data_IF_145184015650
#
_entry.id   IF_145184015650
#
_cell.length_a   1.000
_cell.length_b   1.000
_cell.length_c   1.000
_cell.angle_alpha   90.00
_cell.angle_beta   90.00
_cell.angle_gamma   90.00
#
_symmetry.space_group_name_H-M   'P 1'
#
loop_
_entity.id
_entity.type
_entity.pdbx_description
1 polymer ?
#
# COMPACT_ATOMS: atom_id res chain seq x y z
N UNK A 1 -5.34 -6.52 40.23
CA UNK A 1 -6.11 -5.36 39.22
C UNK A 1 -6.14 -6.26 37.76
N UNK A 2 -6.74 -6.68 37.46
CA UNK A 2 -7.42 -7.41 36.72
C UNK A 2 -7.64 -6.71 35.25
N UNK A 3 -7.24 -7.08 34.21
CA UNK A 3 -6.81 -7.02 32.73
C UNK A 3 -7.78 -6.28 32.33
N UNK A 4 -9.47 -6.78 32.36
CA UNK A 4 -10.36 -6.23 31.97
C UNK A 4 -11.09 -5.09 33.11
N UNK A 5 -10.24 -4.51 34.32
CA UNK A 5 -10.45 -3.33 35.08
C UNK A 5 -9.04 -2.17 34.49
N UNK A 6 -8.46 -3.01 34.19
CA UNK A 6 -7.43 -1.71 33.62
C UNK A 6 -8.11 -0.93 32.29
N UNK A 7 -8.77 -2.12 31.32
CA UNK A 7 -9.52 -1.40 30.00
C UNK A 7 -10.58 -0.68 30.29
N UNK A 8 -11.70 -1.25 31.28
CA UNK A 8 -12.60 -0.16 31.70
C UNK A 8 -12.04 1.07 31.64
N UNK A 9 -10.66 1.35 32.72
CA UNK A 9 -10.29 2.61 33.51
C UNK A 9 -9.53 3.42 32.06
N UNK A 10 -9.60 2.82 30.85
CA UNK A 10 -9.65 3.24 29.36
C UNK A 10 -9.91 3.55 28.43
N UNK A 11 -11.17 3.17 29.32
CA UNK A 11 -12.28 3.50 27.94
C UNK A 11 -12.96 2.42 26.99
N UNK A 12 -11.68 1.49 26.99
CA UNK A 12 -12.15 -0.06 26.28
C UNK A 12 -13.26 -0.82 27.10
N UNK A 13 -14.06 -1.56 26.23
CA UNK A 13 -15.38 -2.36 26.51
C UNK A 13 -14.12 -4.01 27.32
N UNK A 14 -15.01 -4.56 27.86
CA UNK A 14 -14.58 -5.63 28.05
C UNK A 14 -14.33 -6.20 27.39
N UNK A 15 -13.19 -7.66 27.62
CA UNK A 15 -12.60 -8.51 26.46
C UNK A 15 -13.64 -9.73 26.07
N UNK A 16 -14.81 -9.60 26.62
CA UNK A 16 -15.67 -10.56 26.55
C UNK A 16 -17.18 -10.28 25.12
N UNK A 17 -17.07 -8.99 25.38
CA UNK A 17 -17.91 -8.05 23.98
C UNK A 17 -17.54 -8.93 23.32
N UNK A 18 -18.54 -9.87 22.10
CA UNK A 18 -18.33 -10.16 20.75
C UNK A 18 -18.28 -9.23 19.76
N UNK A 19 -17.53 -8.92 19.05
CA UNK A 19 -17.95 -8.12 17.67
C UNK A 19 -17.94 -8.99 16.87
N UNK A 20 -16.94 -9.88 16.25
CA UNK A 20 -16.86 -11.04 15.31
C UNK A 20 -16.81 -12.59 16.04
N UNK A 21 -18.18 -13.36 15.71
CA UNK A 21 -18.02 -14.56 16.83
C UNK A 21 -16.86 -15.32 15.61
N UNK A 22 -16.55 -16.51 16.25
CA UNK A 22 -15.94 -17.47 15.64
C UNK A 22 -17.04 -18.62 14.58
N UNK A 23 -16.35 -18.53 13.70
CA UNK A 23 -16.84 -19.69 12.57
C UNK A 23 -17.34 -17.91 11.48
N UNK A 24 -17.37 -16.86 11.66
CA UNK A 24 -17.57 -16.23 10.60
C UNK A 24 -16.87 -15.96 9.32
N UNK A 25 -17.32 -15.92 8.17
CA UNK A 25 -16.29 -15.70 7.06
C UNK A 25 -16.52 -14.05 6.89
N UNK A 26 -15.67 -13.80 6.57
CA UNK A 26 -14.50 -12.27 5.87
C UNK A 26 -14.76 -12.48 4.86
N UNK A 27 -16.00 -11.70 4.09
CA UNK A 27 -15.17 -11.12 2.62
C UNK A 27 -15.12 -9.61 1.93
N UNK A 28 -13.96 -9.23 1.93
CA UNK A 28 -13.95 -7.49 2.01
C UNK A 28 -13.00 -7.24 0.88
N UNK A 29 -12.60 -5.77 0.99
CA UNK A 29 -11.74 -5.45 -0.63
C UNK A 29 -11.94 -3.82 -0.20
N UNK A 30 -10.48 -3.34 -0.80
CA UNK A 30 -9.57 -1.75 -1.02
C UNK A 30 -9.86 -1.57 -2.03
N UNK A 31 -10.00 -0.89 -3.08
CA UNK A 31 -9.98 -0.45 -4.12
C UNK A 31 -9.72 1.25 -4.08
N UNK A 32 -9.09 1.73 -4.84
CA UNK A 32 -7.96 2.98 -4.81
C UNK A 32 -7.46 3.34 -5.82
N UNK A 33 -8.09 4.51 -6.55
CA UNK A 33 -7.38 5.36 -7.87
C UNK A 33 -7.21 6.85 -7.45
N UNK A 34 -6.13 6.99 -8.14
CA UNK A 34 -5.22 8.18 -8.03
C UNK A 34 -4.90 8.79 -9.28
N UNK A 35 -4.84 10.30 -9.79
CA UNK A 35 -3.76 10.63 -10.95
C UNK A 35 -3.36 11.87 -10.17
N UNK A 36 -2.30 12.16 -10.94
CA UNK A 36 -1.33 13.29 -10.64
C UNK A 36 -1.34 13.88 -11.82
N UNK A 37 -1.49 14.92 -11.96
CA UNK A 37 -0.90 16.24 -13.17
C UNK A 37 -0.48 17.48 -12.93
N UNK A 38 1.15 17.32 -13.39
CA UNK A 38 2.01 18.98 -13.02
C UNK A 38 2.24 19.20 -14.18
N UNK A 39 2.21 20.69 -14.23
CA UNK A 39 2.44 21.01 -15.70
C UNK A 39 3.78 22.73 -14.94
N UNK A 40 4.65 22.52 -15.47
CA UNK A 40 5.65 23.11 -15.33
C UNK A 40 5.79 23.16 -13.55
N UNK A 41 6.12 22.45 -13.20
CA UNK A 41 6.42 21.77 -11.57
C UNK A 41 7.78 22.52 -11.10
N UNK A 42 8.25 23.03 -10.43
CA UNK A 42 9.97 23.42 -10.29
C UNK A 42 9.84 22.61 -8.82
N UNK A 43 10.60 21.21 -8.51
CA UNK A 43 11.23 20.90 -7.51
C UNK A 43 12.56 21.05 -7.26
N UNK A 44 13.29 21.63 -6.21
CA UNK A 44 14.91 21.79 -5.83
C UNK A 44 15.28 22.20 -7.44
N UNK A 45 16.27 21.76 -7.89
CA UNK A 45 17.04 21.85 -9.36
C UNK A 45 16.71 21.18 -10.45
N UNK A 46 15.07 21.09 -10.45
CA UNK A 46 14.70 20.19 -11.32
C UNK A 46 13.52 21.66 -12.05
N UNK A 47 13.63 22.00 -13.24
CA UNK A 47 12.44 23.13 -13.66
C UNK A 47 11.74 22.33 -14.73
N UNK A 48 10.85 22.80 -14.84
CA UNK A 48 9.61 22.34 -15.98
C UNK A 48 9.65 21.18 -15.99
N UNK A 49 8.85 20.60 -15.25
CA UNK A 49 8.48 18.71 -14.86
C UNK A 49 6.84 18.94 -15.01
N UNK A 50 7.23 18.40 -16.86
CA UNK A 50 5.61 17.92 -16.69
C UNK A 50 5.11 16.71 -16.92
N UNK A 51 4.38 16.52 -15.75
CA UNK A 51 4.26 14.93 -15.36
C UNK A 51 2.73 14.80 -15.27
N UNK A 52 2.51 13.31 -16.16
CA UNK A 52 0.72 13.02 -15.84
C UNK A 52 1.09 11.53 -15.60
N UNK A 53 0.08 10.96 -14.43
CA UNK A 53 -0.05 9.38 -14.36
C UNK A 53 -0.73 9.43 -13.13
N UNK A 54 -1.17 7.59 -13.60
CA UNK A 54 -2.39 7.42 -12.76
C UNK A 54 -1.90 6.09 -11.99
N UNK A 55 -2.41 5.88 -11.04
CA UNK A 55 -2.77 4.60 -9.97
C UNK A 55 -4.00 4.16 -9.96
N UNK A 56 -4.11 2.21 -10.07
CA UNK A 56 -5.03 1.74 -9.67
C UNK A 56 -4.93 0.92 -8.47
N UNK A 57 -5.36 0.45 -7.68
CA UNK A 57 -4.62 -0.36 -6.43
C UNK A 57 -5.99 -0.95 -5.96
N UNK A 58 -6.44 -2.48 -6.45
CA UNK A 58 -7.48 -3.19 -6.05
C UNK A 58 -7.15 -4.54 -4.89
N UNK A 59 -7.41 -4.60 -3.74
CA UNK A 59 -7.24 -5.63 -2.93
C UNK A 59 -7.93 -6.55 -1.87
N UNK A 60 -8.76 -7.45 -3.03
CA UNK A 60 -9.52 -8.07 -2.27
C UNK A 60 -8.92 -9.15 -1.53
N UNK A 61 -9.64 -9.28 -0.21
CA UNK A 61 -9.64 -10.28 0.76
C UNK A 61 -10.38 -11.36 1.59
N UNK A 62 -10.43 -12.48 1.48
CA UNK A 62 -11.42 -13.29 2.35
C UNK A 62 -10.53 -14.00 3.51
N UNK A 63 -11.20 -14.18 4.96
CA UNK A 63 -11.12 -14.31 5.92
C UNK A 63 -12.13 -15.30 6.97
N UNK A 64 -11.57 -16.13 7.87
CA UNK A 64 -12.30 -16.46 8.40
C UNK A 64 -12.10 -16.62 10.07
N UNK A 65 -12.89 -16.05 10.80
CA UNK A 65 -13.10 -16.16 12.31
C UNK A 65 -12.31 -17.27 13.23
N UNK A 66 -11.24 -17.62 13.55
CA UNK A 66 -10.82 -19.17 13.64
C UNK A 66 -11.24 -18.66 15.25
N UNK A 67 -11.29 -17.42 16.10
CA UNK A 67 -12.16 -17.00 17.25
C UNK A 67 -12.80 -16.15 17.59
N UNK A 68 -13.22 -16.03 18.85
CA UNK A 68 -13.92 -14.67 18.88
C UNK A 68 -13.06 -13.24 18.87
N UNK A 69 -13.52 -12.64 18.08
CA UNK A 69 -12.73 -11.22 17.96
C UNK A 69 -11.33 -11.38 16.96
N UNK A 70 -11.24 -12.12 16.54
CA UNK A 70 -9.85 -12.88 15.79
C UNK A 70 -10.14 -13.58 14.56
N UNK A 71 -9.52 -13.05 13.04
CA UNK A 71 -9.67 -14.19 11.99
C UNK A 71 -8.30 -14.10 11.43
N UNK A 72 -8.16 -14.81 10.59
CA UNK A 72 -7.00 -15.71 9.68
C UNK A 72 -7.32 -15.72 8.41
N UNK A 73 -6.46 -14.60 7.48
CA UNK A 73 -7.46 -14.76 6.13
C UNK A 73 -5.96 -14.56 5.12
N UNK A 74 -6.33 -14.25 3.91
CA UNK A 74 -5.52 -13.90 2.50
C UNK A 74 -6.08 -12.71 2.13
N UNK A 75 -5.06 -11.92 1.42
CA UNK A 75 -5.24 -10.34 0.42
C UNK A 75 -4.67 -11.43 -0.48
N UNK A 76 -4.97 -10.50 -1.61
CA UNK A 76 -4.57 -10.42 -3.12
C UNK A 76 -4.77 -8.58 -3.22
N UNK A 77 -3.45 -8.40 -3.66
CA UNK A 77 -3.33 -7.24 -4.03
C UNK A 77 -2.72 -6.47 -5.67
N UNK A 78 -3.38 -6.41 -6.59
CA UNK A 78 -2.81 -5.77 -7.82
C UNK A 78 -3.28 -4.84 -8.10
N UNK A 79 -1.69 -3.89 -8.52
CA UNK A 79 -1.49 -2.28 -8.60
C UNK A 79 -1.02 -2.00 -10.63
N UNK A 80 -1.69 -0.97 -10.74
CA UNK A 80 -0.92 -0.81 -12.10
C UNK A 80 -0.81 1.07 -11.88
N UNK A 81 -0.14 1.20 -11.85
CA UNK A 81 0.82 2.79 -12.29
C UNK A 81 1.48 2.86 -13.54
N UNK A 82 1.12 4.16 -14.12
CA UNK A 82 1.68 4.88 -15.23
C UNK A 82 2.03 6.21 -14.64
N UNK A 83 3.32 6.32 -14.89
CA UNK A 83 3.67 7.73 -15.42
C UNK A 83 4.29 8.16 -16.20
N UNK A 84 3.98 9.11 -16.80
CA UNK A 84 4.76 9.79 -18.13
C UNK A 84 5.34 11.49 -17.79
N UNK A 85 6.40 11.56 -18.03
CA UNK A 85 7.07 12.86 -18.10
C UNK A 85 7.14 13.26 -19.66
N UNK A 86 6.64 14.34 -19.88
CA UNK A 86 7.10 14.84 -21.01
C UNK A 86 8.16 15.55 -21.06
N UNK A 87 8.65 16.50 -20.22
CA UNK A 87 9.53 17.48 -20.29
C UNK A 87 9.96 17.48 -19.10
N UNK A 88 11.05 17.01 -18.79
CA UNK A 88 11.96 17.60 -17.21
C UNK A 88 13.79 18.02 -17.83
N UNK A 89 13.91 19.16 -17.27
CA UNK A 89 15.33 19.55 -17.77
C UNK A 89 15.64 19.80 -16.21
N UNK A 90 16.87 19.02 -16.42
CA UNK A 90 17.65 19.13 -14.74
C UNK A 90 18.79 19.69 -14.93
N UNK A 91 19.04 20.98 -14.47
CA UNK A 91 20.27 21.80 -14.54
C UNK A 91 20.81 21.52 -12.98
N UNK A 92 22.63 21.40 -13.24
CA UNK A 92 23.76 21.06 -12.56
C UNK A 92 24.26 21.52 -12.45
N UNK A 93 25.12 22.21 -11.81
CA UNK A 93 25.97 23.68 -11.51
C UNK A 93 25.50 24.91 -11.65
N UNK A 94 26.51 25.89 -12.07
CA UNK A 94 26.13 27.49 -12.11
C UNK A 94 25.78 27.73 -13.97
N UNK A 95 25.27 28.62 -14.25
CA UNK A 95 25.11 29.20 -15.62
C UNK A 95 26.11 28.90 -16.67
N UNK A 96 27.32 29.18 -16.25
CA UNK A 96 28.03 28.97 -17.51
C UNK A 96 29.29 27.34 -17.65
N UNK A 97 28.68 26.70 -16.22
CA UNK A 97 29.70 25.59 -16.43
C UNK A 97 28.35 24.34 -16.11
N UNK A 98 27.25 24.66 -16.26
CA UNK A 98 26.55 23.65 -15.42
C UNK A 98 25.98 22.28 -16.69
N UNK A 99 25.90 21.14 -16.35
CA UNK A 99 25.31 20.24 -17.05
C UNK A 99 23.90 19.99 -17.13
N UNK A 100 23.47 19.99 -18.29
CA UNK A 100 21.76 20.10 -18.60
C UNK A 100 21.66 18.95 -18.87
N UNK A 101 20.84 17.94 -18.60
CA UNK A 101 20.49 16.89 -18.51
C UNK A 101 18.86 16.72 -18.98
N UNK A 102 18.70 16.94 -20.19
CA UNK A 102 17.19 17.21 -20.78
C UNK A 102 16.47 15.46 -20.52
N UNK A 103 15.15 15.33 -19.98
CA UNK A 103 14.63 13.90 -20.10
C UNK A 103 13.54 14.55 -20.82
N UNK A 104 13.19 13.95 -22.15
CA UNK A 104 12.17 14.01 -22.92
C UNK A 104 11.32 12.83 -22.89
N UNK A 105 10.12 12.56 -22.79
CA UNK A 105 9.31 11.71 -23.34
C UNK A 105 9.54 10.00 -22.37
N UNK A 106 9.50 10.31 -21.04
CA UNK A 106 9.69 9.24 -19.94
C UNK A 106 8.47 8.54 -19.87
N UNK A 107 8.32 7.19 -20.22
CA UNK A 107 6.93 6.61 -19.92
C UNK A 107 7.45 5.27 -18.96
N UNK A 108 6.86 5.34 -18.36
CA UNK A 108 6.90 4.16 -16.97
C UNK A 108 5.53 3.82 -16.26
N UNK A 109 5.77 2.53 -16.90
CA UNK A 109 4.53 1.18 -16.40
C UNK A 109 5.05 0.51 -15.71
N UNK A 110 4.61 0.18 -14.62
CA UNK A 110 4.46 -0.71 -13.28
C UNK A 110 3.13 -1.25 -12.83
N UNK A 111 3.18 -2.83 -12.96
CA UNK A 111 2.36 -3.95 -12.28
C UNK A 111 3.06 -4.32 -11.39
N UNK A 112 1.89 -4.44 -9.96
CA UNK A 112 2.59 -5.09 -8.78
C UNK A 112 1.45 -5.98 -8.44
N UNK A 113 2.17 -7.28 -8.22
CA UNK A 113 1.30 -8.59 -7.54
C UNK A 113 1.52 -9.11 -6.16
N UNK A 114 0.85 -8.86 -5.67
CA UNK A 114 0.98 -9.34 -3.89
C UNK A 114 -0.69 -10.30 -3.50
N UNK A 115 0.46 -11.55 -2.93
CA UNK A 115 -0.12 -11.86 -1.95
C UNK A 115 -0.07 -12.00 -0.49
N UNK A 116 -0.74 -11.94 0.80
CA UNK A 116 -0.42 -11.73 1.95
C UNK A 116 -1.58 -12.61 2.66
N UNK A 117 -0.72 -13.49 3.60
CA UNK A 117 -1.42 -14.03 4.67
C UNK A 117 -1.95 -12.68 5.64
N UNK A 118 -3.19 -12.32 6.08
CA UNK A 118 -3.66 -11.53 7.45
C UNK A 118 -4.10 -12.07 8.81
N UNK A 119 -3.70 -11.61 9.65
CA UNK A 119 -4.18 -11.77 10.87
C UNK A 119 -4.57 -10.65 11.38
N UNK A 120 -5.75 -10.81 11.69
CA UNK A 120 -6.64 -9.71 13.02
C UNK A 120 -7.25 -10.08 13.84
N UNK A 121 -7.25 -8.96 14.82
CA UNK A 121 -7.34 -9.17 15.80
C UNK A 121 -8.45 -7.46 16.07
N UNK A 122 -9.93 -8.24 16.61
CA UNK A 122 -10.86 -6.57 16.53
C UNK A 122 -11.00 -6.81 18.21
N UNK A 123 -11.78 -5.36 18.78
CA UNK A 123 -11.19 -5.05 19.51
C UNK A 123 -12.41 -3.64 19.83
N UNK A 124 -13.42 -4.00 20.74
CA UNK A 124 -15.05 -3.88 19.96
C UNK A 124 -15.03 -2.67 20.93
N UNK A 125 -15.44 -1.51 20.43
CA UNK A 125 -15.27 0.00 20.73
C UNK A 125 -17.38 0.25 21.55
N UNK A 126 -17.19 0.55 22.76
CA UNK A 126 -17.98 0.78 23.60
C UNK A 126 -19.33 -0.44 23.67
N UNK A 127 -20.07 -0.15 24.32
CA UNK A 127 -21.47 -1.33 24.48
C UNK A 127 -21.99 -1.38 23.19
N UNK A 128 -21.52 -0.91 21.88
CA UNK A 128 -22.29 -0.52 20.42
C UNK A 128 -21.77 -1.99 20.03
N UNK A 129 -21.85 -3.03 19.21
CA UNK A 129 -22.01 -3.70 18.42
C UNK A 129 -21.42 -3.82 16.99
N UNK A 130 -21.32 -2.19 16.78
CA UNK A 130 -21.21 -1.78 15.12
C UNK A 130 -19.71 -1.16 15.28
N UNK A 131 -19.44 -0.26 16.03
CA UNK A 131 -17.87 -0.16 16.09
C UNK A 131 -16.88 -1.03 17.08
N UNK A 132 -15.84 -1.22 16.15
CA UNK A 132 -14.47 -1.93 16.70
C UNK A 132 -13.30 -1.23 16.21
N UNK A 133 -12.22 -0.98 16.70
CA UNK A 133 -10.71 -0.95 16.34
C UNK A 133 -10.31 -2.46 15.86
N UNK A 134 -9.69 -2.44 14.48
CA UNK A 134 -8.92 -3.83 15.02
C UNK A 134 -7.26 -3.43 14.52
N UNK A 135 -6.81 -4.56 14.57
CA UNK A 135 -5.57 -4.51 14.30
C UNK A 135 -5.06 -5.70 13.13
N UNK A 136 -4.62 -5.22 11.86
CA UNK A 136 -3.91 -6.16 11.39
C UNK A 136 -2.38 -6.38 10.47
N UNK A 137 -2.09 -7.86 11.14
CA UNK A 137 -0.80 -8.09 10.61
C UNK A 137 -1.03 -8.98 9.05
N UNK A 138 -0.16 -8.64 8.39
CA UNK A 138 0.07 -9.47 7.15
C UNK A 138 1.49 -9.26 6.96
N UNK A 139 2.00 -10.69 6.20
CA UNK A 139 3.10 -10.93 5.79
C UNK A 139 3.18 -11.20 4.45
N UNK A 140 3.52 -10.94 3.35
CA UNK A 140 3.19 -10.24 1.72
C UNK A 140 4.30 -10.49 1.10
N UNK A 141 4.02 -11.56 0.06
CA UNK A 141 5.06 -11.56 -1.03
C UNK A 141 4.72 -11.16 -2.09
N UNK A 142 5.58 -10.41 -2.73
CA UNK A 142 5.01 -9.75 -4.21
C UNK A 142 5.80 -9.59 -5.06
N UNK A 143 5.38 -9.70 -6.60
CA UNK A 143 6.06 -9.41 -7.81
C UNK A 143 6.11 -8.17 -8.35
N UNK A 144 6.84 -7.39 -9.24
CA UNK A 144 6.56 -6.31 -9.33
C UNK A 144 7.81 -6.45 -11.12
N UNK A 145 6.54 -5.77 -11.96
CA UNK A 145 6.87 -5.60 -13.55
C UNK A 145 7.23 -4.53 -14.04
N UNK A 146 7.93 -3.88 -14.21
CA UNK A 146 7.97 -2.47 -14.35
C UNK A 146 8.90 -2.42 -15.99
N UNK A 147 8.17 -1.17 -17.31
CA UNK A 147 8.97 -0.64 -18.55
C UNK A 147 8.80 0.81 -18.42
N UNK A 148 10.15 0.74 -18.64
CA UNK A 148 10.37 1.93 -18.85
C UNK A 148 11.17 2.66 -20.45
N UNK A 149 10.38 3.63 -21.12
CA UNK A 149 10.83 3.71 -21.83
C UNK A 149 11.19 5.66 -22.47
N UNK A 150 12.42 5.47 -23.26
CA UNK A 150 12.45 6.75 -23.80
C UNK A 150 12.42 7.02 -24.65
N UNK A 151 12.05 8.53 -25.42
CA UNK A 151 11.89 8.59 -26.90
C UNK A 151 12.87 9.00 -27.35
N UNK A 152 13.25 8.17 -28.45
CA UNK A 152 14.43 8.48 -29.51
C UNK A 152 16.16 8.87 -29.05
N UNK A 153 16.72 7.68 -29.27
CA UNK A 153 16.32 6.26 -29.82
C UNK A 153 15.76 5.43 -28.72
N UNK A 154 14.51 4.85 -29.53
CA UNK A 154 13.61 4.19 -28.31
C UNK A 154 14.45 3.08 -27.51
N UNK A 155 15.12 3.67 -25.66
CA UNK A 155 16.07 3.01 -25.11
C UNK A 155 14.28 2.70 -24.19
N UNK A 156 14.75 1.10 -24.11
CA UNK A 156 14.00 0.07 -23.47
C UNK A 156 14.47 -0.36 -21.85
N UNK A 157 13.76 0.04 -21.02
CA UNK A 157 14.56 -0.55 -19.66
C UNK A 157 13.71 -2.01 -19.24
N UNK A 158 13.67 -2.98 -19.21
CA UNK A 158 12.59 -4.30 -18.37
C UNK A 158 13.04 -4.09 -16.86
N UNK A 159 12.36 -3.98 -16.09
CA UNK A 159 12.20 -4.15 -14.62
C UNK A 159 11.30 -5.61 -13.87
N UNK A 160 12.31 -6.18 -13.37
CA UNK A 160 11.43 -7.44 -12.69
C UNK A 160 12.07 -7.33 -11.49
N UNK A 161 11.01 -7.65 -10.51
CA UNK A 161 11.37 -7.64 -8.94
C UNK A 161 10.22 -8.35 -7.70
N UNK A 162 10.69 -9.13 -6.64
CA UNK A 162 9.72 -9.54 -5.44
C UNK A 162 10.20 -8.74 -4.42
N UNK A 163 9.22 -8.83 -3.73
CA UNK A 163 9.52 -8.00 -2.39
C UNK A 163 8.66 -9.19 -1.19
N UNK A 164 9.29 -8.83 -0.23
CA UNK A 164 8.71 -9.93 1.16
C UNK A 164 8.79 -9.01 2.21
N UNK A 165 7.53 -8.94 2.38
CA UNK A 165 6.97 -7.80 3.54
C UNK A 165 6.48 -8.16 5.07
N UNK A 166 6.71 -8.26 5.85
CA UNK A 166 5.67 -7.68 7.23
C UNK A 166 5.25 -6.48 7.95
N UNK A 167 3.96 -6.40 7.75
CA UNK A 167 3.54 -4.92 8.26
C UNK A 167 2.52 -5.43 9.13
N UNK A 168 1.89 -4.23 9.99
CA UNK A 168 1.35 -3.99 10.89
C UNK A 168 0.23 -2.46 10.54
N UNK A 169 -1.07 -2.91 10.39
CA UNK A 169 -2.31 -2.22 9.84
C UNK A 169 -3.35 -2.05 11.13
N UNK A 170 -3.52 -0.99 11.91
CA UNK A 170 -4.63 -0.35 12.46
C UNK A 170 -5.37 0.02 11.36
N UNK A 171 -6.92 -0.15 12.47
CA UNK A 171 -7.95 0.64 11.54
C UNK A 171 -8.67 0.55 12.46
N UNK A 172 -10.42 0.65 12.06
CA UNK A 172 -11.33 0.87 12.69
C UNK A 172 -12.76 0.49 11.98
N UNK A 173 -13.07 -0.24 12.02
CA UNK A 173 -14.49 -1.14 10.97
C UNK A 173 -16.16 -0.54 11.66
N UNK A 174 -16.55 -0.70 11.26
CA UNK A 174 -18.21 0.48 11.23
C UNK A 174 -19.31 -0.33 10.22
N UNK A 175 -20.02 -1.44 11.39
CA UNK A 175 -20.92 -1.64 10.52
C UNK A 175 -22.10 -0.96 9.83
N UNK A 176 -22.55 -1.08 8.79
CA UNK A 176 -23.61 -0.16 8.34
C UNK A 176 -24.97 -0.94 7.96
N UNK A 177 -24.79 -1.92 8.03
CA UNK A 177 -25.79 -2.93 8.03
C UNK A 177 -25.55 -4.43 8.90
N UNK A 178 -26.16 -5.22 9.30
CA UNK A 178 -25.81 -6.69 10.08
C UNK A 178 -24.43 -7.29 9.70
N UNK A 179 -24.62 -7.35 7.85
CA UNK A 179 -23.75 -7.92 7.14
C UNK A 179 -22.48 -7.23 6.56
N UNK A 180 -22.86 -5.93 6.78
CA UNK A 180 -21.86 -5.03 5.61
C UNK A 180 -21.09 -3.85 6.79
N UNK A 181 -19.55 -3.96 6.77
CA UNK A 181 -19.16 -2.88 6.85
C UNK A 181 -18.50 -1.98 6.58
N UNK A 182 -18.05 -0.76 6.56
CA UNK A 182 -17.27 -0.12 6.18
C UNK A 182 -15.65 0.02 6.87
N UNK A 183 -14.57 0.14 6.37
CA UNK A 183 -13.08 -0.07 7.09
C UNK A 183 -12.04 1.05 6.61
N UNK A 184 -11.99 0.72 7.73
CA UNK A 184 -10.41 2.44 7.22
C UNK A 184 -8.96 1.75 8.01
N UNK A 185 -7.80 1.94 7.29
CA UNK A 185 -6.75 1.23 8.14
C UNK A 185 -6.07 2.04 7.27
N UNK A 186 -5.13 1.89 8.43
CA UNK A 186 -3.43 3.12 8.60
C UNK A 186 -2.56 1.91 8.20
N UNK A 187 -1.36 1.75 7.50
CA UNK A 187 0.24 1.34 7.49
C UNK A 187 0.81 2.41 8.60
N UNK A 188 0.88 1.85 9.34
CA UNK A 188 2.27 2.11 10.51
C UNK A 188 3.60 1.65 10.61
N UNK A 189 3.61 0.29 10.80
CA UNK A 189 4.94 -0.13 10.91
C UNK A 189 4.96 -1.14 9.60
N UNK A 190 6.35 -1.02 9.50
CA UNK A 190 7.01 -2.63 8.15
C UNK A 190 8.23 -2.82 8.27
N UNK A 191 8.37 -4.43 7.88
CA UNK A 191 10.26 -4.38 7.09
C UNK A 191 9.76 -5.29 5.60
N UNK A 192 10.35 -4.64 5.02
CA UNK A 192 10.02 -5.25 3.60
C UNK A 192 11.89 -5.44 3.31
N UNK A 193 12.12 -6.43 2.38
CA UNK A 193 13.13 -6.58 1.48
C UNK A 193 12.95 -6.73 0.40
N UNK A 194 13.63 -6.23 -0.70
CA UNK A 194 12.97 -6.30 -2.21
C UNK A 194 14.54 -6.64 -2.88
N UNK A 195 14.09 -7.29 -4.00
CA UNK A 195 15.36 -7.80 -5.10
C UNK A 195 14.70 -6.90 -6.16
N UNK A 196 15.21 -6.10 -7.10
CA UNK A 196 15.17 -5.74 -8.16
C UNK A 196 16.20 -6.41 -9.11
N UNK A 197 15.71 -6.62 -10.36
CA UNK A 197 16.55 -6.56 -12.15
C UNK A 197 15.87 -6.21 -13.11
N UNK A 198 17.09 -5.44 -13.11
CA UNK A 198 16.54 -4.76 -14.83
C UNK A 198 17.99 -4.96 -15.71
N UNK A 199 16.93 -4.84 -16.45
CA UNK A 199 17.79 -5.10 -18.14
C UNK A 199 17.59 -3.90 -19.15
N UNK A 200 18.65 -3.05 -19.42
CA UNK A 200 18.65 -2.58 -20.20
C UNK A 200 19.04 -2.51 -21.73
N UNK A 201 18.32 -1.95 -22.45
CA UNK A 201 18.86 -2.95 -23.66
C UNK A 201 18.90 -4.12 -24.54
N UNK A 202 17.85 -4.67 -23.55
CA UNK A 202 18.23 -6.47 -23.37
C UNK A 202 19.11 -7.09 -23.39
N UNK A 203 20.65 -6.48 -22.81
CA UNK A 203 21.82 -6.84 -22.53
C UNK A 203 22.15 -6.40 -21.38
N UNK A 204 22.22 -5.12 -21.19
CA UNK A 204 22.78 -5.39 -19.64
C UNK A 204 21.80 -5.30 -18.30
N UNK A 205 22.73 -5.88 -17.46
CA UNK A 205 22.25 -6.35 -16.27
C UNK A 205 22.11 -5.98 -15.16
N UNK A 206 21.52 -4.54 -14.67
CA UNK A 206 21.64 -3.86 -13.14
C UNK A 206 20.81 -5.13 -11.64
N UNK A 207 21.30 -4.89 -10.56
CA UNK A 207 20.69 -5.40 -9.57
C UNK A 207 20.63 -4.54 -8.76
N UNK A 208 19.42 -4.56 -7.74
CA UNK A 208 19.42 -3.72 -6.52
C UNK A 208 18.76 -4.56 -5.64
N UNK A 209 19.72 -4.61 -4.66
CA UNK A 209 18.82 -4.79 -3.53
C UNK A 209 18.36 -3.91 -2.07
N UNK A 210 17.46 -3.73 -1.65
CA UNK A 210 16.57 -2.52 -0.50
C UNK A 210 16.64 -3.80 0.19
N UNK A 211 16.63 -3.41 1.69
CA UNK A 211 15.58 -3.85 2.85
C UNK A 211 15.55 -2.34 3.60
N UNK A 212 14.90 -2.66 4.17
CA UNK A 212 13.48 -1.07 4.58
C UNK A 212 12.96 -1.90 6.01
N UNK A 213 13.68 -1.30 7.31
CA UNK A 213 12.64 -1.30 7.72
C UNK A 213 11.74 0.19 8.36
N UNK A 214 10.52 0.76 8.13
CA UNK A 214 9.68 1.60 8.12
C UNK A 214 8.83 1.68 9.52
N UNK A 215 9.08 2.86 10.51
CA UNK A 215 8.34 2.76 11.77
C UNK A 215 7.38 4.54 11.49
N UNK A 216 6.86 4.51 9.72
CA UNK A 216 6.26 5.79 9.81
C UNK A 216 4.72 5.65 9.64
N UNK A 217 3.60 6.43 10.43
CA UNK A 217 2.35 6.62 10.51
C UNK A 217 1.94 7.19 9.52
N UNK A 218 1.91 6.69 8.29
CA UNK A 218 1.11 7.75 6.75
C UNK A 218 0.03 7.47 7.03
N UNK A 219 0.03 9.45 7.42
CA UNK A 219 -1.47 9.14 7.53
C UNK A 219 -2.56 9.81 6.04
N UNK A 220 -1.38 10.28 5.27
CA UNK A 220 -2.06 9.81 3.69
C UNK A 220 -2.46 8.43 2.68
N UNK A 221 -1.66 7.38 3.51
CA UNK A 221 -2.39 6.27 2.98
C UNK A 221 -3.24 5.72 3.97
N UNK A 222 -4.50 6.10 4.24
CA UNK A 222 -5.61 5.75 4.49
C UNK A 222 -6.16 4.89 3.53
N UNK A 223 -6.27 3.83 3.67
CA UNK A 223 -7.34 2.62 2.71
C UNK A 223 -8.44 2.32 3.33
N UNK A 224 -9.30 2.73 2.74
CA UNK A 224 -11.19 2.44 2.70
C UNK A 224 -11.44 1.38 2.34
N UNK A 225 -12.25 0.73 3.12
CA UNK A 225 -12.73 -0.82 2.65
C UNK A 225 -13.79 -1.01 2.75
N UNK A 226 -15.23 -2.15 1.70
CA UNK A 226 -16.30 -2.74 2.40
C UNK A 226 -15.35 -4.28 2.64
N UNK A 227 -16.63 -4.85 3.69
CA UNK A 227 -16.41 -6.22 4.21
C UNK A 227 -17.75 -6.49 4.35
N UNK A 228 -18.13 -7.78 4.40
CA UNK A 228 -19.27 -8.61 4.02
C UNK A 228 -18.89 -9.42 5.39
N UNK A 229 -19.24 -9.63 6.30
CA UNK A 229 -19.70 -10.74 7.72
C UNK A 229 -20.62 -11.69 7.82
N UNK A 230 -20.09 -12.62 7.08
CA UNK A 230 -21.38 -13.95 6.77
C UNK A 230 -21.47 -15.15 7.88
#
# INVERSE_FOLDING_TARGET
MTINEKRRQRGLTDANNLFVPKGQWIFGGTASYSTHSNDSYQFFVVEGIDSKGYQVKVSPMVAYAISNNMALGVRFTYGRSLARFDNADMQFGDDESGTHIIIKNYYMLRHSYTASAIWRQYIPLGKSKRFAIFNEVQLSYGATQGRFANDYPVKGTYETGYNLSLGVSPGIVAFATNNMAVEVNVGVMGISYQNVKQTHNQVTVGKRETSMMNFKVNIFSIGLGLAFYL
#
